data_IF_330078228790
#
_entry.id   IF_330078228790
#
_cell.length_a   1.000
_cell.length_b   1.000
_cell.length_c   1.000
_cell.angle_alpha   90.00
_cell.angle_beta   90.00
_cell.angle_gamma   90.00
#
_symmetry.space_group_name_H-M   'P 1'
#
loop_
_entity.id
_entity.type
_entity.pdbx_description
1 polymer ?
#
# COMPACT_ATOMS: atom_id res chain seq x y z
N UNK A 1 5.04 15.68 29.86
CA UNK A 1 5.66 14.41 30.54
C UNK A 1 6.49 14.12 28.99
N UNK A 2 7.74 14.08 29.24
CA UNK A 2 9.07 13.74 28.84
C UNK A 2 8.73 12.21 27.69
N UNK A 3 9.39 12.30 26.26
CA UNK A 3 9.59 11.25 25.54
C UNK A 3 11.36 10.77 25.00
N UNK A 4 11.90 9.74 26.00
CA UNK A 4 13.31 9.77 25.70
C UNK A 4 13.29 8.46 24.86
N UNK A 5 14.28 8.90 23.77
CA UNK A 5 14.58 7.47 22.86
C UNK A 5 13.41 7.04 22.53
N UNK A 6 12.25 7.74 21.98
CA UNK A 6 10.65 7.40 21.52
C UNK A 6 11.29 7.17 19.94
N UNK A 7 11.08 5.13 19.59
CA UNK A 7 10.52 5.08 18.58
C UNK A 7 9.87 5.75 17.54
N UNK A 8 9.97 6.30 16.65
CA UNK A 8 9.02 6.85 15.69
C UNK A 8 8.84 5.87 14.20
N UNK A 9 10.24 5.14 14.29
CA UNK A 9 9.25 4.26 13.04
C UNK A 9 9.42 5.06 12.02
N UNK A 10 10.28 5.99 11.77
CA UNK A 10 10.66 6.52 10.62
C UNK A 10 11.78 5.93 9.82
N UNK A 11 11.34 5.80 8.27
CA UNK A 11 12.99 5.67 7.15
C UNK A 11 13.31 6.87 6.81
N UNK A 12 14.80 7.09 6.92
CA UNK A 12 14.87 8.36 6.01
C UNK A 12 16.56 8.28 6.04
N UNK A 13 17.53 9.37 5.57
CA UNK A 13 18.80 9.30 5.16
C UNK A 13 19.33 10.19 5.27
N UNK A 14 19.97 10.40 6.30
CA UNK A 14 20.99 12.04 6.30
C UNK A 14 22.17 12.35 5.89
N UNK A 15 21.81 13.80 4.99
CA UNK A 15 22.92 13.83 4.15
C UNK A 15 24.49 14.38 5.30
N UNK A 16 25.50 13.59 4.55
CA UNK A 16 26.50 14.00 4.95
C UNK A 16 27.54 15.77 5.15
N UNK A 17 26.22 16.49 3.75
CA UNK A 17 27.14 17.46 3.51
C UNK A 17 26.20 18.51 4.74
N UNK A 18 27.38 20.36 5.00
CA UNK A 18 26.67 21.19 5.53
C UNK A 18 25.07 21.64 4.75
N UNK A 19 24.47 22.44 5.48
CA UNK A 19 23.46 23.12 4.69
C UNK A 19 23.78 24.06 4.36
N UNK A 20 23.16 24.46 3.02
CA UNK A 20 24.09 26.12 2.59
C UNK A 20 23.92 27.05 2.99
N UNK A 21 22.69 26.94 4.14
CA UNK A 21 22.02 28.19 4.91
C UNK A 21 22.96 28.36 6.39
N UNK A 22 23.76 27.60 5.97
CA UNK A 22 24.92 28.21 7.23
C UNK A 22 24.42 27.29 8.69
N UNK A 23 23.39 27.01 8.71
CA UNK A 23 23.39 26.13 9.93
C UNK A 23 23.75 24.92 10.02
N UNK A 24 24.45 24.49 11.07
CA UNK A 24 25.04 23.12 11.37
C UNK A 24 24.54 22.05 12.34
N UNK A 25 23.28 21.77 11.78
CA UNK A 25 22.55 20.85 12.35
C UNK A 25 22.44 19.81 10.95
N UNK A 26 22.05 18.27 11.72
CA UNK A 26 22.45 17.45 10.88
C UNK A 26 20.94 17.48 9.77
N UNK A 27 21.10 17.15 8.19
CA UNK A 27 20.59 17.44 7.10
C UNK A 27 19.71 16.26 6.52
N UNK A 28 18.59 16.08 6.77
CA UNK A 28 17.81 14.86 5.65
C UNK A 28 17.89 14.73 4.65
N UNK A 29 18.70 13.88 3.57
CA UNK A 29 18.31 13.99 2.36
C UNK A 29 17.59 12.89 2.24
N UNK A 30 16.86 12.30 2.65
CA UNK A 30 15.67 11.17 1.91
C UNK A 30 14.58 11.06 3.52
N UNK A 31 12.85 11.08 2.99
CA UNK A 31 12.42 10.62 4.04
C UNK A 31 11.65 9.64 3.47
N UNK A 32 12.13 8.22 3.66
CA UNK A 32 11.42 7.17 2.78
C UNK A 32 10.58 6.20 3.04
N UNK A 33 9.60 6.65 3.98
CA UNK A 33 8.25 6.26 4.78
C UNK A 33 9.03 5.87 6.14
N UNK A 34 7.86 4.87 6.34
CA UNK A 34 8.07 4.60 8.15
C UNK A 34 8.25 2.99 8.25
N UNK A 35 9.26 2.42 9.27
CA UNK A 35 9.74 0.82 9.15
C UNK A 35 8.67 -0.15 9.58
N UNK A 36 7.29 0.49 9.24
CA UNK A 36 6.55 -1.02 8.80
C UNK A 36 6.73 -1.01 7.55
N UNK A 37 7.88 -2.20 7.80
CA UNK A 37 8.10 -3.00 6.15
C UNK A 37 6.97 -3.33 5.75
N UNK A 38 5.56 -3.65 6.38
CA UNK A 38 4.47 -3.61 5.89
C UNK A 38 4.08 -2.57 4.38
N UNK A 39 5.06 -2.18 4.19
CA UNK A 39 4.37 -1.19 3.41
C UNK A 39 5.04 -0.85 1.73
N UNK A 40 5.62 -2.05 1.56
CA UNK A 40 6.47 -2.90 0.47
C UNK A 40 6.16 -4.19 -0.34
N UNK A 41 6.03 -4.29 -1.13
CA UNK A 41 5.77 -5.06 -2.13
C UNK A 41 7.03 -5.53 -2.88
N UNK A 42 7.10 -6.90 -2.29
CA UNK A 42 8.73 -7.19 -3.49
C UNK A 42 8.16 -8.21 -4.46
N UNK A 43 8.89 -7.96 -5.34
CA UNK A 43 8.65 -8.36 -7.46
C UNK A 43 9.36 -9.93 -7.09
N UNK A 44 9.26 -10.48 -7.90
CA UNK A 44 10.23 -12.12 -8.48
C UNK A 44 11.45 -11.19 -8.41
N UNK A 45 11.61 -10.22 -9.44
CA UNK A 45 13.37 -9.39 -9.88
C UNK A 45 13.79 -8.80 -8.89
N UNK A 46 13.27 -9.03 -7.21
CA UNK A 46 14.03 -8.46 -6.36
C UNK A 46 13.78 -7.11 -6.09
N UNK A 47 12.83 -6.28 -7.12
CA UNK A 47 12.82 -4.63 -6.72
C UNK A 47 11.55 -4.48 -5.53
N UNK A 48 11.61 -3.41 -5.10
CA UNK A 48 10.62 -3.60 -4.29
C UNK A 48 9.84 -1.93 -4.53
N UNK A 49 8.38 -2.15 -4.58
CA UNK A 49 7.37 -1.52 -4.94
C UNK A 49 6.66 -1.07 -3.73
N UNK A 50 6.60 0.26 -3.50
CA UNK A 50 5.64 0.68 -2.29
C UNK A 50 3.90 0.24 -2.42
N UNK A 51 3.28 0.13 -1.76
CA UNK A 51 2.06 -0.79 -1.64
C UNK A 51 0.86 0.71 -1.37
N UNK A 52 1.44 1.58 -1.48
CA UNK A 52 0.77 3.27 -1.26
C UNK A 52 -0.42 3.20 -2.74
N UNK A 53 0.37 2.35 -3.94
CA UNK A 53 -0.22 2.52 -5.36
C UNK A 53 -1.56 2.20 -4.79
N UNK A 54 -1.93 1.43 -4.41
CA UNK A 54 -3.26 0.75 -4.10
C UNK A 54 -3.99 1.58 -3.70
N UNK A 55 -3.63 2.11 -3.05
CA UNK A 55 -4.37 3.18 -2.52
C UNK A 55 -5.03 4.38 -3.33
N UNK A 56 -3.85 4.98 -3.89
CA UNK A 56 -4.25 6.28 -5.00
C UNK A 56 -4.89 5.31 -6.34
N UNK A 57 -4.56 4.12 -6.72
CA UNK A 57 -5.57 3.65 -7.67
C UNK A 57 -6.93 3.88 -7.21
N UNK A 58 -7.08 3.44 -5.57
CA UNK A 58 -8.50 3.05 -5.53
C UNK A 58 -9.73 4.31 -5.04
N UNK A 59 -8.50 5.66 -4.81
CA UNK A 59 -8.88 6.88 -4.71
C UNK A 59 -9.45 7.83 -6.12
N UNK A 60 -8.55 7.20 -6.75
CA UNK A 60 -9.26 7.50 -8.50
C UNK A 60 -10.30 6.64 -9.16
N UNK A 61 -10.50 5.75 -9.06
CA UNK A 61 -11.74 4.81 -8.93
C UNK A 61 -12.67 4.92 -8.78
N UNK A 62 -12.90 5.70 -6.97
CA UNK A 62 -13.27 6.50 -6.67
C UNK A 62 -14.10 7.76 -6.88
N UNK A 63 -13.40 8.55 -7.29
CA UNK A 63 -13.20 9.51 -8.87
C UNK A 63 -13.99 9.34 -9.31
N UNK A 64 -13.76 8.48 -10.10
CA UNK A 64 -14.51 7.60 -11.81
C UNK A 64 -15.32 7.10 -11.80
N UNK A 65 -16.17 7.26 -10.72
CA UNK A 65 -17.53 6.76 -10.09
C UNK A 65 -17.63 5.05 -9.80
N UNK A 66 -16.52 4.70 -9.35
CA UNK A 66 -16.63 3.42 -9.16
C UNK A 66 -15.89 3.21 -7.65
N UNK A 67 -16.42 3.28 -6.40
CA UNK A 67 -16.72 3.84 -5.16
C UNK A 67 -16.26 2.07 -4.40
N UNK A 68 -15.08 2.54 -3.52
CA UNK A 68 -14.93 1.55 -2.79
C UNK A 68 -15.39 1.64 -1.46
N UNK A 69 -15.79 1.05 -0.90
CA UNK A 69 -16.20 1.26 0.75
C UNK A 69 -14.91 0.97 1.75
N UNK A 70 -14.10 -0.04 1.41
CA UNK A 70 -13.03 -0.79 2.31
C UNK A 70 -12.36 -1.80 1.01
N UNK A 71 -10.88 -1.57 1.53
CA UNK A 71 -9.98 -2.78 0.56
C UNK A 71 -8.79 -2.89 1.51
N UNK A 72 -8.50 -4.25 0.98
CA UNK A 72 -7.30 -5.02 1.71
C UNK A 72 -6.23 -5.71 1.15
N UNK A 73 -5.02 -5.44 0.70
CA UNK A 73 -4.15 -5.88 -0.30
C UNK A 73 -3.44 -6.95 0.42
N UNK A 74 -3.43 -7.88 -0.30
CA UNK A 74 -2.32 -8.99 0.68
C UNK A 74 -1.64 -9.65 -0.70
N UNK A 75 -0.25 -9.56 -0.38
CA UNK A 75 0.86 -9.94 -0.46
C UNK A 75 0.68 -11.47 -0.10
N UNK A 76 0.62 -12.53 -1.26
CA UNK A 76 0.29 -14.33 -0.59
C UNK A 76 1.69 -14.81 -0.35
N UNK A 77 1.96 -14.42 -2.11
CA UNK A 77 3.19 -14.67 -2.25
C UNK A 77 4.29 -14.29 -3.00
N UNK A 78 5.70 -14.20 -3.40
CA UNK A 78 5.93 -13.32 -4.38
C UNK A 78 5.71 -13.37 -5.64
N UNK A 79 4.83 -14.33 -6.74
CA UNK A 79 4.54 -13.59 -7.25
C UNK A 79 2.78 -13.77 -7.36
N UNK A 80 2.13 -13.67 -6.09
CA UNK A 80 0.75 -13.78 -6.10
C UNK A 80 0.34 -12.14 -5.19
N UNK A 81 -0.23 -11.73 -5.55
CA UNK A 81 -1.35 -10.36 -5.05
C UNK A 81 -2.69 -10.96 -4.76
N UNK A 82 -3.45 -10.96 -3.62
CA UNK A 82 -4.60 -10.47 -3.49
C UNK A 82 -5.57 -9.53 -3.01
N UNK A 83 -6.38 -9.39 -3.65
CA UNK A 83 -7.25 -7.62 -3.00
C UNK A 83 -8.81 -8.14 -2.62
N UNK A 84 -9.00 -7.70 -1.21
CA UNK A 84 -10.06 -7.94 -0.55
C UNK A 84 -10.81 -6.42 -1.09
N UNK A 85 -12.04 -6.58 -1.70
CA UNK A 85 -12.99 -5.08 -1.79
C UNK A 85 -13.66 -5.42 -1.42
N UNK A 86 -14.34 -4.58 -0.32
CA UNK A 86 -15.96 -4.14 0.32
C UNK A 86 -16.43 -3.30 -0.76
N UNK A 87 -17.79 -3.34 -1.52
CA UNK A 87 -18.44 -2.48 -1.88
C UNK A 87 -19.04 -1.72 -1.52
N UNK A 88 -19.62 -0.20 -1.42
CA UNK A 88 -20.63 0.41 -1.12
C UNK A 88 -21.68 -0.46 -0.79
N UNK A 89 -22.77 -0.17 0.06
CA UNK A 89 -24.15 -0.88 0.24
C UNK A 89 -24.96 -0.19 -1.27
N UNK A 90 -26.03 -0.93 -1.67
CA UNK A 90 -26.61 -0.84 -2.67
C UNK A 90 -26.26 -0.57 -4.31
N UNK A 91 -24.92 -0.86 -4.51
CA UNK A 91 -24.84 -0.74 -5.80
C UNK A 91 -24.57 -2.21 -6.74
N UNK A 92 -24.85 -1.95 -7.75
CA UNK A 92 -25.21 -2.93 -8.95
C UNK A 92 -23.85 -3.83 -8.84
N UNK A 93 -24.10 -5.29 -9.72
CA UNK A 93 -23.40 -6.15 -10.05
C UNK A 93 -22.19 -5.95 -10.99
N UNK A 94 -22.35 -4.55 -11.79
CA UNK A 94 -22.26 -4.05 -13.18
C UNK A 94 -20.76 -3.10 -12.40
N UNK A 95 -20.95 -2.96 -11.45
CA UNK A 95 -19.73 -2.29 -11.00
C UNK A 95 -19.02 -3.21 -10.34
N UNK A 96 -18.59 -4.74 -9.57
CA UNK A 96 -18.23 -5.48 -9.82
C UNK A 96 -16.86 -5.85 -10.82
N UNK A 97 -17.71 -6.04 -12.10
CA UNK A 97 -16.82 -6.14 -13.20
C UNK A 97 -16.08 -5.14 -14.07
N UNK A 98 -16.66 -3.88 -13.55
CA UNK A 98 -16.34 -2.24 -14.04
C UNK A 98 -14.63 -1.97 -13.43
N UNK A 99 -14.66 -2.87 -11.86
CA UNK A 99 -13.51 -2.42 -11.19
C UNK A 99 -12.47 -3.61 -11.12
N UNK A 100 -13.34 -4.71 -11.14
CA UNK A 100 -12.34 -5.80 -11.60
C UNK A 100 -11.21 -5.98 -13.16
N UNK A 101 -12.00 -5.27 -14.06
CA UNK A 101 -11.12 -5.02 -15.15
C UNK A 101 -10.07 -3.77 -15.10
N UNK A 102 -10.99 -2.78 -14.55
CA UNK A 102 -9.54 -1.61 -14.17
C UNK A 102 -8.60 -1.79 -13.07
N UNK A 103 -8.88 -2.58 -12.15
CA UNK A 103 -8.04 -3.56 -11.75
C UNK A 103 -6.88 -4.16 -12.06
N UNK A 104 -7.24 -5.32 -12.75
CA UNK A 104 -6.55 -6.17 -13.85
C UNK A 104 -5.65 -5.43 -14.72
N UNK A 105 -5.97 -4.36 -15.32
CA UNK A 105 -5.68 -3.39 -16.24
C UNK A 105 -4.05 -2.40 -15.63
N UNK A 106 -4.29 -1.80 -14.76
CA UNK A 106 -3.31 -1.10 -13.56
C UNK A 106 -2.71 -1.87 -13.33
N UNK A 107 -3.09 -2.96 -12.56
CA UNK A 107 -2.11 -3.77 -12.36
C UNK A 107 -1.17 -4.78 -12.83
N UNK A 108 -1.62 -5.17 -14.36
CA UNK A 108 -0.74 -5.62 -15.27
C UNK A 108 0.38 -4.03 -15.82
N UNK A 109 -0.42 -3.24 -15.96
CA UNK A 109 0.65 -1.81 -16.47
C UNK A 109 1.74 -2.10 -14.73
N UNK A 110 1.58 -2.13 -13.45
CA UNK A 110 2.74 -1.79 -12.70
C UNK A 110 3.28 -2.68 -12.33
N UNK A 111 2.98 -4.09 -12.40
CA UNK A 111 3.80 -5.32 -12.36
C UNK A 111 3.84 -6.41 -13.20
N UNK A 112 3.52 -6.22 -14.54
CA UNK A 112 3.83 -6.87 -15.46
C UNK A 112 3.18 -8.11 -15.35
N UNK A 113 3.89 -9.12 -15.90
CA UNK A 113 3.08 -10.42 -16.27
C UNK A 113 4.30 -11.38 -15.25
N UNK A 114 5.16 -10.49 -14.64
CA UNK A 114 5.76 -11.20 -13.51
C UNK A 114 4.83 -11.63 -11.94
N UNK A 115 3.66 -11.35 -11.83
CA UNK A 115 2.62 -11.41 -10.46
C UNK A 115 1.26 -11.49 -11.44
N UNK A 116 0.56 -12.47 -10.27
CA UNK A 116 -0.82 -12.65 -10.43
C UNK A 116 -1.50 -11.96 -9.38
N UNK A 117 -3.11 -11.82 -9.39
CA UNK A 117 -3.45 -10.89 -9.27
C UNK A 117 -5.29 -12.05 -9.05
N UNK A 118 -5.60 -11.65 -7.72
CA UNK A 118 -6.90 -12.61 -7.42
C UNK A 118 -7.90 -11.16 -6.84
N UNK A 119 -9.13 -10.99 -7.05
CA UNK A 119 -9.89 -9.97 -6.44
C UNK A 119 -10.92 -10.84 -5.57
N UNK A 120 -11.09 -10.43 -4.82
CA UNK A 120 -12.05 -11.02 -4.13
C UNK A 120 -13.01 -10.00 -3.42
N UNK A 121 -14.57 -10.48 -3.97
CA UNK A 121 -15.95 -9.28 -3.16
C UNK A 121 -16.20 -9.57 -1.60
N UNK A 122 -15.49 -8.97 -0.62
CA UNK A 122 -16.26 -9.61 0.59
C UNK A 122 -17.37 -8.49 1.48
N UNK A 123 -17.74 -9.09 2.11
CA UNK A 123 -18.85 -8.28 3.36
C UNK A 123 -18.05 -7.26 3.94
N UNK A 124 -17.11 -7.45 4.58
CA UNK A 124 -16.56 -7.30 5.53
C UNK A 124 -14.55 -7.72 5.54
N UNK A 125 -14.02 -7.25 5.83
CA UNK A 125 -12.58 -6.80 6.33
C UNK A 125 -12.48 -7.17 7.81
N UNK A 126 -11.91 -7.83 8.20
CA UNK A 126 -11.31 -7.99 9.65
C UNK A 126 -10.52 -6.95 10.26
N UNK A 127 -11.04 -6.44 11.36
CA UNK A 127 -10.11 -5.26 11.71
C UNK A 127 -8.93 -6.26 12.54
N UNK A 128 -7.39 -5.59 12.45
CA UNK A 128 -6.61 -6.21 13.30
C UNK A 128 -6.86 -5.54 14.90
N UNK A 129 -6.03 -7.13 15.81
CA UNK A 129 -6.36 -6.69 17.60
C UNK A 129 -6.11 -4.87 17.72
N UNK A 130 -5.28 -4.32 16.93
CA UNK A 130 -5.36 -2.88 17.82
C UNK A 130 -6.57 -2.01 17.39
N UNK A 131 -7.63 -2.83 16.50
CA UNK A 131 -8.68 -1.44 16.01
C UNK A 131 -7.97 -0.78 14.28
N UNK A 132 -6.56 -0.65 14.03
CA UNK A 132 -6.12 0.49 12.52
C UNK A 132 -6.47 -1.04 11.61
N UNK A 133 -7.08 -0.62 10.84
CA UNK A 133 -6.99 -1.51 9.86
C UNK A 133 -6.06 -0.81 8.46
N UNK A 134 -4.69 -1.65 8.75
CA UNK A 134 -3.75 -1.54 7.51
C UNK A 134 -4.09 -2.05 6.10
N UNK A 135 -4.32 -0.97 4.96
CA UNK A 135 -4.77 -1.72 3.65
C UNK A 135 -3.67 -2.45 2.99
N UNK A 136 -2.67 -2.48 3.57
CA UNK A 136 -1.74 -3.37 3.28
C UNK A 136 -0.79 -4.29 4.23
N UNK A 137 -0.63 -6.15 3.84
CA UNK A 137 -0.05 -6.97 4.43
C UNK A 137 0.58 -7.94 3.60
N UNK A 138 1.83 -8.07 4.12
CA UNK A 138 2.48 -9.38 3.03
C UNK A 138 2.35 -10.65 3.99
N UNK A 139 2.46 -11.81 3.49
CA UNK A 139 2.83 -13.32 4.52
C UNK A 139 3.73 -13.62 3.84
N UNK A 140 4.54 -12.92 3.37
CA UNK A 140 6.19 -13.11 3.37
C UNK A 140 7.16 -13.43 4.16
N UNK A 141 8.09 -14.98 4.52
CA UNK A 141 8.50 -14.90 5.34
C UNK A 141 10.23 -14.30 5.70
N UNK A 142 10.59 -13.22 6.15
CA UNK A 142 11.76 -12.12 6.02
C UNK A 142 13.00 -13.12 6.53
#
# INVERSE_FOLDING_TARGET
>A
MPLIRYRIGDLGQFDPSPCPCGRNLPVLKSVDGRTSLVQFIRLPNGELKHSVIFAYLFENYGSDGLPIAQFKVIQESIEHICVLIVPPQGHASNLFSELSNSLKRDFNNFFGNEMSLSINFVDEIPQNHQGKIGYFETKLTI
#
